data_IF_115315065293
#
_entry.id   IF_115315065293
#
_cell.length_a   1.000
_cell.length_b   1.000
_cell.length_c   1.000
_cell.angle_alpha   90.00
_cell.angle_beta   90.00
_cell.angle_gamma   90.00
#
_symmetry.space_group_name_H-M   'P 1'
#
loop_
_entity.id
_entity.type
_entity.pdbx_description
1 polymer ?
#
# COMPACT_ATOMS: atom_id res chain seq x y z
N UNK A 1 9.02 8.82 -2.16
CA UNK A 1 9.50 7.37 -2.26
C UNK A 1 10.60 7.43 -3.32
N UNK A 2 11.87 6.18 -2.93
CA UNK A 2 12.40 6.00 -3.97
C UNK A 2 12.32 5.19 -5.34
N UNK A 3 12.50 5.72 -6.75
CA UNK A 3 12.42 4.33 -7.61
C UNK A 3 12.55 3.39 -8.22
N UNK A 4 14.13 3.65 -7.65
CA UNK A 4 14.97 2.15 -8.23
C UNK A 4 14.55 1.21 -7.15
N UNK A 5 14.54 0.01 -7.32
CA UNK A 5 14.42 -1.24 -6.20
C UNK A 5 15.71 -2.46 -6.77
N UNK A 6 16.44 -2.92 -5.98
CA UNK A 6 16.92 -4.27 -6.41
C UNK A 6 15.68 -5.29 -6.24
N UNK A 7 15.81 -6.78 -6.90
CA UNK A 7 15.16 -7.43 -6.50
C UNK A 7 15.16 -8.20 -4.82
N UNK A 8 15.94 -7.97 -4.42
CA UNK A 8 16.14 -8.03 -2.84
C UNK A 8 15.30 -7.29 -1.81
N UNK A 9 15.83 -6.03 -2.32
CA UNK A 9 14.83 -5.02 -1.34
C UNK A 9 13.24 -4.96 -2.31
N UNK A 10 13.04 -5.46 -3.25
CA UNK A 10 11.38 -5.78 -3.16
C UNK A 10 10.77 -7.03 -2.43
N UNK A 11 12.14 -7.80 -2.37
CA UNK A 11 11.20 -9.32 -1.50
C UNK A 11 11.55 -8.79 -0.29
N UNK A 12 12.31 -7.91 0.51
CA UNK A 12 12.00 -7.88 1.32
C UNK A 12 10.98 -6.73 1.91
N UNK A 13 10.86 -5.81 0.79
CA UNK A 13 9.66 -4.29 1.42
C UNK A 13 8.49 -4.29 0.91
N UNK A 14 8.51 -4.94 -0.64
CA UNK A 14 6.91 -5.29 -1.24
C UNK A 14 6.16 -6.66 -1.22
N UNK A 15 6.70 -7.27 -0.60
CA UNK A 15 6.29 -9.00 -0.32
C UNK A 15 4.86 -8.73 0.69
N UNK A 16 3.74 -9.18 0.30
CA UNK A 16 2.79 -9.80 1.23
C UNK A 16 2.95 -10.55 2.30
N UNK A 17 3.18 -10.21 3.33
CA UNK A 17 3.45 -10.95 4.44
C UNK A 17 1.90 -11.27 5.51
N UNK A 18 1.76 -12.48 5.92
CA UNK A 18 0.93 -12.97 7.16
C UNK A 18 -0.04 -12.11 6.95
N UNK A 19 -0.63 -10.79 7.98
CA UNK A 19 -1.96 -10.73 7.42
C UNK A 19 -2.55 -9.76 6.42
N UNK A 20 -1.51 -9.46 5.83
CA UNK A 20 -1.17 -9.00 4.62
C UNK A 20 -2.34 -9.15 3.21
N UNK A 21 -2.21 -10.64 3.54
CA UNK A 21 -2.96 -11.79 2.63
C UNK A 21 -4.49 -11.40 2.74
N UNK A 22 -5.20 -11.42 4.83
CA UNK A 22 -6.15 -11.05 4.77
C UNK A 22 -6.80 -10.12 4.27
N UNK A 23 -6.57 -9.50 4.31
CA UNK A 23 -6.70 -7.60 3.88
C UNK A 23 -7.05 -7.71 2.29
N UNK A 24 -6.25 -8.65 1.53
CA UNK A 24 -6.36 -8.68 0.24
C UNK A 24 -7.49 -9.32 -0.54
N UNK A 25 -7.83 -10.62 0.41
CA UNK A 25 -8.37 -11.98 0.00
C UNK A 25 -9.86 -11.21 -0.41
N UNK A 26 -10.58 -10.18 0.04
CA UNK A 26 -12.10 -10.29 -0.35
C UNK A 26 -11.56 -9.02 -2.08
N UNK A 27 -10.54 -9.05 -2.52
CA UNK A 27 -10.53 -7.80 -3.54
C UNK A 27 -9.62 -8.46 -4.61
N UNK A 28 -10.08 -7.88 -5.90
CA UNK A 28 -10.27 -9.05 -6.95
C UNK A 28 -9.52 -8.14 -8.37
N UNK A 29 -8.62 -8.51 -9.36
CA UNK A 29 -8.21 -7.84 -10.27
C UNK A 29 -7.81 -6.09 -9.80
N UNK A 30 -7.68 -5.35 -10.65
CA UNK A 30 -7.13 -4.07 -10.33
C UNK A 30 -7.67 -3.36 -8.85
N UNK A 31 -8.50 -4.03 -8.10
CA UNK A 31 -8.61 -3.40 -6.97
C UNK A 31 -7.63 -4.10 -5.87
N UNK A 32 -7.35 -5.46 -6.22
CA UNK A 32 -6.41 -6.25 -5.64
C UNK A 32 -4.96 -6.02 -5.78
N UNK A 33 -4.57 -5.50 -6.72
CA UNK A 33 -2.97 -4.96 -7.12
C UNK A 33 -2.93 -3.43 -6.44
N UNK A 34 -4.18 -2.63 -6.83
CA UNK A 34 -4.23 -1.12 -5.94
C UNK A 34 -4.06 -1.17 -4.91
N UNK A 35 -5.22 -2.11 -3.77
CA UNK A 35 -4.92 -2.41 -2.51
C UNK A 35 -3.60 -2.45 -1.74
N UNK A 36 -2.77 -3.64 -2.44
CA UNK A 36 -1.66 -3.91 -2.14
C UNK A 36 -0.89 -3.19 -2.30
N UNK A 37 -0.70 -2.27 -3.42
CA UNK A 37 0.40 -1.35 -3.75
C UNK A 37 0.11 -0.40 -2.73
N UNK A 38 -0.94 0.49 -2.24
CA UNK A 38 -1.14 1.12 -1.58
C UNK A 38 -0.98 0.87 0.29
N UNK A 39 -0.92 -0.28 0.00
CA UNK A 39 -0.56 -1.22 1.79
C UNK A 39 0.93 -0.81 1.89
N UNK A 40 1.72 -1.39 1.20
CA UNK A 40 3.01 -1.93 1.18
C UNK A 40 3.73 0.08 1.16
N UNK A 41 3.15 0.45 0.44
CA UNK A 41 3.52 2.41 0.04
C UNK A 41 3.18 2.93 1.54
N UNK A 42 2.31 2.45 1.93
CA UNK A 42 2.09 2.95 3.27
C UNK A 42 2.56 3.06 4.00
N UNK A 43 3.04 1.52 4.63
CA UNK A 43 4.23 1.16 5.50
C UNK A 43 5.42 1.63 5.08
N UNK A 44 5.95 2.08 3.79
CA UNK A 44 7.05 2.30 3.79
C UNK A 44 7.29 4.12 3.77
N UNK A 45 6.21 4.66 3.56
CA UNK A 45 6.73 6.41 3.36
C UNK A 45 5.32 6.73 4.54
N UNK A 46 4.54 6.08 5.49
CA UNK A 46 3.58 6.38 6.22
C UNK A 46 2.30 7.57 5.35
N UNK A 47 2.43 7.91 4.36
CA UNK A 47 1.48 8.42 4.13
C UNK A 47 0.65 7.32 2.40
N UNK A 48 0.13 8.11 1.88
CA UNK A 48 -1.09 7.60 0.43
C UNK A 48 -0.14 8.22 -0.69
N UNK A 49 0.17 7.48 -1.68
CA UNK A 49 0.45 8.26 -3.31
C UNK A 49 -0.67 9.10 -3.18
N UNK A 50 -0.21 10.35 -4.09
CA UNK A 50 -1.05 11.45 -4.59
C UNK A 50 -1.33 11.62 -5.99
N UNK A 51 -0.17 10.89 -6.43
CA UNK A 51 0.28 10.05 -8.17
C UNK A 51 0.49 8.71 -8.19
N UNK A 52 -0.44 7.70 -9.06
CA UNK A 52 0.57 6.81 -9.44
C UNK A 52 1.52 6.55 -9.82
N UNK A 53 2.02 7.39 -10.48
CA UNK A 53 3.61 7.67 -10.92
C UNK A 53 4.47 7.90 -9.70
N UNK A 54 3.95 7.82 -8.06
CA UNK A 54 4.84 7.78 -6.84
C UNK A 54 5.06 6.34 -6.94
N UNK A 55 4.29 5.56 -7.05
CA UNK A 55 4.46 4.07 -7.18
C UNK A 55 5.89 3.67 -7.86
N UNK A 56 6.60 3.09 -7.69
CA UNK A 56 8.15 2.55 -8.08
C UNK A 56 7.28 1.37 -9.27
N UNK A 57 7.99 1.32 -10.87
CA UNK A 57 7.35 0.64 -11.50
C UNK A 57 7.81 -0.75 -11.18
N UNK A 58 8.85 -1.05 -11.22
CA UNK A 58 9.54 -2.25 -10.42
C UNK A 58 8.74 -2.97 -9.24
N UNK A 59 7.95 -2.10 -8.10
CA UNK A 59 7.42 -2.69 -7.01
C UNK A 59 6.04 -2.95 -7.97
N UNK A 60 5.16 -2.44 -8.95
CA UNK A 60 4.12 -2.73 -9.38
C UNK A 60 4.46 -3.93 -10.66
N UNK A 61 4.88 -4.29 -11.07
CA UNK A 61 5.66 -5.56 -11.54
C UNK A 61 5.49 -6.61 -10.57
N UNK A 62 6.27 -6.61 -9.37
CA UNK A 62 6.48 -7.62 -8.39
C UNK A 62 5.35 -7.92 -7.58
N UNK A 63 4.54 -6.71 -7.56
CA UNK A 63 3.37 -7.37 -6.42
C UNK A 63 2.47 -7.46 -7.14
N UNK A 64 2.27 -7.27 -8.61
CA UNK A 64 1.58 -7.62 -9.66
C UNK A 64 1.49 -9.51 -9.99
N UNK A 65 3.06 -9.78 -9.69
CA UNK A 65 3.04 -11.06 -9.93
C UNK A 65 2.95 -11.95 -9.06
N UNK A 66 2.81 -11.11 -7.75
CA UNK A 66 2.78 -12.26 -6.17
C UNK A 66 0.95 -12.22 -6.41
N UNK A 67 0.46 -11.16 -6.75
CA UNK A 67 -1.25 -10.85 -6.19
C UNK A 67 -1.85 -11.36 -7.66
N UNK A 68 -1.53 -12.16 -8.79
CA UNK A 68 -1.80 -12.93 -9.97
C UNK A 68 -2.66 -11.60 -10.79
N UNK A 69 -2.64 -10.70 -10.72
CA UNK A 69 -2.93 -9.80 -11.68
C UNK A 69 -1.92 -8.96 -12.13
N UNK A 70 -2.78 -8.73 -13.91
CA UNK A 70 -1.35 -8.07 -14.39
C UNK A 70 -1.08 -6.58 -14.19
N UNK A 71 0.06 -5.95 -14.43
CA UNK A 71 0.84 -5.05 -13.98
C UNK A 71 -0.07 -3.41 -14.73
N UNK A 72 -0.42 -3.89 -15.78
CA UNK A 72 -1.24 -2.83 -16.52
C UNK A 72 -2.31 -2.45 -15.96
N UNK A 73 -2.69 -3.31 -14.90
CA UNK A 73 -3.76 -3.35 -14.49
C UNK A 73 -4.34 -1.79 -13.70
N UNK A 74 -2.87 -1.67 -12.99
CA UNK A 74 -2.79 -0.89 -11.90
C UNK A 74 -2.47 0.64 -12.32
N UNK A 75 -2.84 1.08 -13.70
CA UNK A 75 -3.45 2.23 -14.21
C UNK A 75 -4.69 2.16 -14.50
N UNK A 76 -5.70 1.61 -14.31
CA UNK A 76 -6.81 1.41 -14.35
C UNK A 76 -7.43 1.92 -12.66
N UNK A 77 -6.39 1.88 -11.90
CA UNK A 77 -7.05 1.65 -10.60
C UNK A 77 -6.98 3.54 -10.26
N UNK A 78 -8.09 4.21 -9.33
CA UNK A 78 -8.38 5.70 -8.93
C UNK A 78 -7.51 5.10 -7.55
N UNK A 79 -6.89 6.79 -7.48
CA UNK A 79 -6.68 6.99 -5.61
C UNK A 79 -7.58 8.09 -5.52
N UNK A 80 -8.48 8.43 -6.33
CA UNK A 80 -10.27 9.26 -6.03
C UNK A 80 -10.85 8.46 -5.66
N UNK A 81 -11.81 8.41 -5.18
CA UNK A 81 -13.24 8.54 -5.28
C UNK A 81 -13.06 7.79 -3.69
N UNK A 82 -14.73 6.86 -3.93
CA UNK A 82 -15.07 6.24 -2.49
C UNK A 82 -14.71 4.86 -2.15
N UNK A 83 -14.07 3.89 -3.33
CA UNK A 83 -13.02 2.81 -3.18
C UNK A 83 -12.17 3.44 -2.98
N UNK A 84 -11.15 3.99 -3.29
CA UNK A 84 -9.78 4.40 -3.03
C UNK A 84 -9.82 5.03 -1.54
N UNK A 85 -11.12 5.83 -0.97
CA UNK A 85 -11.04 6.71 0.34
C UNK A 85 -11.02 5.09 1.37
N UNK A 86 -12.30 4.62 1.14
CA UNK A 86 -12.37 3.10 1.93
C UNK A 86 -10.97 2.21 1.89
N UNK A 87 -10.36 2.08 0.68
CA UNK A 87 -9.37 1.38 1.10
C UNK A 87 -7.82 1.98 1.68
N UNK A 88 -7.94 3.79 1.64
CA UNK A 88 -7.10 4.26 3.01
C UNK A 88 -7.55 4.23 4.50
N UNK A 89 -9.23 4.30 4.20
CA UNK A 89 -9.60 3.73 5.69
C UNK A 89 -8.72 2.68 6.36
N UNK A 90 -9.29 1.26 5.27
CA UNK A 90 -8.90 -0.30 6.00
C UNK A 90 -7.80 -0.42 6.09
N UNK A 91 -6.77 0.19 5.37
CA UNK A 91 -5.29 0.33 5.77
C UNK A 91 -4.43 1.32 6.88
N UNK A 92 -5.12 2.21 7.30
CA UNK A 92 -5.19 2.85 8.57
C UNK A 92 -5.69 1.95 9.45
N UNK A 93 -6.91 1.55 9.46
CA UNK A 93 -7.27 0.64 10.56
C UNK A 93 -6.59 -0.34 10.82
N UNK A 94 -5.85 -1.14 9.86
CA UNK A 94 -5.12 -2.55 10.37
C UNK A 94 -4.03 -2.41 10.49
N UNK A 95 -3.27 -1.11 10.48
CA UNK A 95 -1.82 -0.51 10.70
C UNK A 95 -1.66 0.05 12.17
N UNK A 96 -2.97 0.32 12.52
CA UNK A 96 -3.31 0.50 13.78
C UNK A 96 -3.01 2.64 13.97
N UNK A 97 -3.32 2.70 12.65
CA UNK A 97 -2.85 4.50 12.37
C UNK A 97 -4.57 4.98 12.53
N UNK A 98 -4.32 5.67 14.31
CA UNK A 98 -5.53 6.48 14.45
C UNK A 98 -5.17 7.52 14.47
N UNK A 99 -6.20 8.65 13.86
CA UNK A 99 -5.70 10.22 14.52
C UNK A 99 -4.67 10.60 15.74
N UNK A 100 -3.78 10.39 15.61
CA UNK A 100 -2.64 10.95 17.02
C UNK A 100 -3.84 11.90 17.70
N UNK A 101 -3.75 11.88 19.02
CA UNK A 101 -4.67 12.84 19.83
C UNK A 101 -3.16 12.91 20.85
N UNK A 102 -3.84 14.05 21.70
CA UNK A 102 -2.70 15.09 22.05
C UNK A 102 -2.24 14.10 23.51
N UNK A 103 -2.55 13.04 23.57
CA UNK A 103 -1.81 11.63 24.39
C UNK A 103 -0.80 10.93 23.78
N UNK A 104 -0.45 11.23 22.26
CA UNK A 104 0.85 10.29 21.58
C UNK A 104 2.03 11.83 21.47
N UNK A 105 1.72 13.20 21.73
CA UNK A 105 2.56 13.83 22.02
C UNK A 105 3.49 13.87 23.55
N UNK A 106 2.85 12.86 24.38
CA UNK A 106 3.64 13.25 25.47
C UNK A 106 4.57 12.03 25.87
N UNK A 107 4.48 11.46 25.30
CA UNK A 107 5.42 9.95 25.27
C UNK A 107 6.87 9.75 24.54
N UNK A 108 7.07 11.44 23.51
CA UNK A 108 7.96 11.76 23.19
C UNK A 108 9.12 12.74 23.63
N UNK A 109 8.29 13.26 24.92
CA UNK A 109 8.69 14.66 25.84
C UNK A 109 9.18 14.00 27.41
N UNK A 110 9.44 12.53 27.60
CA UNK A 110 9.92 12.36 28.66
C UNK A 110 11.24 11.38 28.57
#
# INVERSE_FOLDING_TARGET
>A
MRQEWSPEELLANWTLVGGDWDLVANKSGTTRLGFSLLLKFFELEGRFPDVLEEVPPAAVEYVADLVKVPATDFTKYTLVGRTAEYHRKQIREALGFRPSTVADEKALAE
#
